data_IF_664241662223
#
_entry.id   IF_664241662223
#
_cell.length_a   1.000
_cell.length_b   1.000
_cell.length_c   1.000
_cell.angle_alpha   90.00
_cell.angle_beta   90.00
_cell.angle_gamma   90.00
#
_symmetry.space_group_name_H-M   'P 1'
#
loop_
_entity.id
_entity.type
_entity.pdbx_description
1 polymer ?
#
# COMPACT_ATOMS: atom_id res chain seq x y z
N UNK A 1 51.83 -29.45 23.39
CA UNK A 1 51.28 -28.30 23.83
C UNK A 1 49.93 -27.98 23.04
N UNK A 2 48.89 -29.21 23.40
CA UNK A 2 47.70 -28.91 23.14
C UNK A 2 47.29 -29.63 24.78
N UNK A 3 47.49 -30.34 25.99
CA UNK A 3 46.95 -30.32 27.22
C UNK A 3 46.70 -29.51 27.61
N UNK A 4 47.09 -28.38 27.63
CA UNK A 4 47.10 -27.32 28.61
C UNK A 4 45.70 -26.19 28.30
N UNK A 5 45.08 -26.58 27.12
CA UNK A 5 43.92 -25.59 26.66
C UNK A 5 42.55 -26.41 27.32
N UNK A 6 42.68 -27.41 27.55
CA UNK A 6 41.63 -28.54 28.28
C UNK A 6 41.40 -28.07 29.87
N UNK A 7 42.39 -28.08 30.87
CA UNK A 7 42.36 -27.32 32.37
C UNK A 7 41.84 -25.75 32.44
N UNK A 8 42.19 -25.05 31.26
CA UNK A 8 41.80 -23.61 31.41
C UNK A 8 40.34 -23.63 31.10
N UNK A 9 39.28 -24.76 30.51
CA UNK A 9 37.81 -24.18 30.18
C UNK A 9 37.29 -24.50 31.60
N UNK A 10 37.59 -26.24 32.06
CA UNK A 10 36.93 -26.40 33.50
C UNK A 10 37.56 -25.29 34.50
N UNK A 11 38.74 -24.80 34.18
CA UNK A 11 38.77 -23.48 35.69
C UNK A 11 38.81 -22.48 35.75
N UNK A 12 37.51 -22.41 34.85
CA UNK A 12 36.43 -21.17 34.87
C UNK A 12 35.42 -21.03 35.54
N UNK A 13 35.00 -22.27 35.52
CA UNK A 13 33.39 -22.62 36.81
C UNK A 13 34.20 -22.52 38.30
N UNK A 14 34.35 -21.62 38.77
CA UNK A 14 34.97 -21.27 40.33
C UNK A 14 33.84 -22.23 40.91
N UNK A 15 35.03 -23.11 41.82
CA UNK A 15 34.76 -24.02 42.51
C UNK A 15 34.37 -23.51 44.00
N UNK A 16 33.29 -22.60 44.07
CA UNK A 16 32.62 -22.70 45.11
C UNK A 16 31.48 -23.75 45.46
N UNK A 17 32.00 -23.74 46.69
CA UNK A 17 31.54 -24.85 47.62
C UNK A 17 29.72 -24.19 47.73
N UNK A 18 28.71 -24.95 47.21
CA UNK A 18 27.46 -24.63 46.69
C UNK A 18 26.23 -25.29 47.44
N UNK A 19 25.92 -23.93 48.41
CA UNK A 19 25.09 -23.79 49.40
C UNK A 19 23.86 -24.59 49.04
N UNK A 20 23.65 -26.37 49.69
CA UNK A 20 22.28 -27.02 48.83
C UNK A 20 21.20 -26.55 49.80
N UNK A 21 20.47 -25.61 49.69
CA UNK A 21 19.08 -25.34 50.93
C UNK A 21 17.74 -25.31 50.28
N UNK A 22 17.26 -26.01 51.16
CA UNK A 22 15.88 -25.87 51.02
C UNK A 22 15.42 -24.57 51.20
N UNK A 23 14.95 -24.28 49.34
CA UNK A 23 14.46 -22.72 49.31
C UNK A 23 12.89 -23.01 49.72
N UNK A 24 12.26 -22.16 50.33
CA UNK A 24 11.22 -21.64 50.80
C UNK A 24 10.98 -20.07 50.67
N UNK A 25 9.60 -20.12 50.49
CA UNK A 25 9.24 -18.64 50.14
C UNK A 25 9.48 -17.63 50.53
N UNK A 26 9.68 -17.69 52.01
CA UNK A 26 10.49 -16.47 53.02
C UNK A 26 11.88 -16.55 52.82
N UNK A 27 12.30 -17.82 52.81
CA UNK A 27 13.99 -17.47 52.56
C UNK A 27 14.03 -16.74 51.21
N UNK A 28 13.59 -17.12 49.88
CA UNK A 28 13.89 -16.82 48.68
C UNK A 28 13.72 -14.88 48.93
N UNK A 29 12.33 -14.35 49.61
CA UNK A 29 11.97 -13.40 50.06
C UNK A 29 13.33 -12.26 50.21
N UNK A 30 13.69 -12.48 51.65
CA UNK A 30 14.70 -12.30 52.35
C UNK A 30 16.15 -12.00 52.35
N UNK A 31 16.50 -13.29 51.53
CA UNK A 31 18.18 -13.41 51.03
C UNK A 31 18.63 -12.35 50.79
N UNK A 32 19.91 -12.12 50.86
CA UNK A 32 20.50 -11.14 50.52
C UNK A 32 22.30 -11.22 50.62
N UNK A 33 23.04 -11.30 49.78
CA UNK A 33 24.07 -11.28 49.50
C UNK A 33 25.37 -10.50 48.75
N UNK A 34 26.17 -10.18 50.05
CA UNK A 34 27.23 -8.80 49.17
C UNK A 34 27.94 -9.57 47.93
N UNK A 35 28.06 -10.48 48.26
CA UNK A 35 29.15 -11.25 46.93
C UNK A 35 28.27 -12.50 45.76
N UNK A 36 27.96 -12.63 44.79
CA UNK A 36 26.97 -13.46 44.41
C UNK A 36 27.20 -14.64 44.64
N UNK A 37 25.75 -15.47 45.01
CA UNK A 37 25.67 -16.73 45.37
C UNK A 37 24.89 -17.09 44.72
N UNK A 38 24.90 -18.72 44.66
CA UNK A 38 24.04 -19.28 43.99
C UNK A 38 23.56 -20.24 44.78
N UNK A 39 22.10 -20.18 45.27
CA UNK A 39 21.39 -21.32 45.88
C UNK A 39 20.99 -22.71 45.43
N UNK A 40 21.59 -23.56 45.68
CA UNK A 40 20.22 -25.04 44.88
C UNK A 40 19.04 -25.17 46.12
N UNK A 41 17.92 -25.51 44.73
CA UNK A 41 17.27 -26.22 45.56
C UNK A 41 17.29 -27.74 45.66
N UNK A 42 17.47 -28.32 47.29
CA UNK A 42 16.74 -29.14 47.63
C UNK A 42 15.61 -29.86 46.88
N UNK A 43 14.80 -29.64 46.73
CA UNK A 43 13.63 -30.18 46.51
C UNK A 43 13.33 -30.16 45.10
N UNK A 44 13.82 -29.61 44.20
CA UNK A 44 13.83 -29.55 42.86
C UNK A 44 15.35 -29.27 41.96
N UNK A 45 15.74 -30.80 42.59
CA UNK A 45 17.40 -30.72 42.11
C UNK A 45 17.77 -29.97 40.56
N UNK A 46 18.57 -29.04 40.70
CA UNK A 46 19.25 -28.08 39.51
C UNK A 46 18.58 -27.55 39.75
N UNK A 47 18.17 -26.65 40.12
CA UNK A 47 17.16 -25.60 40.47
C UNK A 47 17.67 -24.70 41.52
N UNK A 48 18.12 -23.38 40.95
CA UNK A 48 19.35 -22.35 41.65
C UNK A 48 18.40 -20.97 41.31
N UNK A 49 18.61 -20.54 43.00
CA UNK A 49 18.31 -19.08 43.06
C UNK A 49 19.83 -18.33 43.00
N UNK A 50 19.77 -17.65 42.24
CA UNK A 50 21.40 -16.83 41.80
C UNK A 50 21.06 -15.66 42.83
N UNK A 51 21.46 -15.30 43.36
CA UNK A 51 21.47 -13.43 44.02
C UNK A 51 22.76 -12.84 44.00
N UNK A 52 22.30 -11.86 43.42
CA UNK A 52 23.61 -10.80 43.57
C UNK A 52 23.37 -9.75 44.32
N UNK A 53 24.07 -8.54 44.58
CA UNK A 53 23.56 -7.52 45.58
C UNK A 53 22.26 -6.65 44.80
N UNK A 54 22.43 -6.57 43.19
CA UNK A 54 21.16 -6.24 42.78
C UNK A 54 20.03 -6.50 42.49
N UNK A 55 19.81 -8.11 41.95
CA UNK A 55 19.00 -8.71 41.84
C UNK A 55 18.82 -10.11 42.15
N UNK A 56 18.16 -11.09 42.04
CA UNK A 56 17.25 -12.49 42.08
C UNK A 56 17.39 -13.04 41.09
N UNK A 57 17.90 -14.34 40.54
CA UNK A 57 17.04 -14.46 39.54
C UNK A 57 17.07 -16.24 39.55
N UNK A 58 16.23 -16.39 38.91
CA UNK A 58 15.89 -18.37 38.63
C UNK A 58 16.73 -18.74 37.54
N UNK A 59 17.31 -19.77 37.85
CA UNK A 59 18.22 -20.28 37.02
C UNK A 59 18.17 -22.16 36.94
N UNK A 60 18.18 -22.78 36.31
CA UNK A 60 18.29 -24.14 35.62
C UNK A 60 19.60 -24.43 35.35
N UNK A 61 19.99 -25.13 36.32
CA UNK A 61 21.73 -26.12 35.79
C UNK A 61 21.23 -27.76 35.21
N UNK A 62 21.49 -28.39 34.13
CA UNK A 62 21.58 -29.26 33.56
C UNK A 62 23.22 -28.99 32.69
N UNK A 63 22.54 -30.29 32.52
CA UNK A 63 23.53 -31.21 31.05
C UNK A 63 22.88 -31.45 30.18
N UNK A 64 23.92 -30.51 28.96
CA UNK A 64 23.40 -30.72 27.72
C UNK A 64 22.97 -32.19 26.64
N UNK A 65 21.77 -32.31 26.25
CA UNK A 65 21.48 -33.66 25.39
C UNK A 65 22.62 -33.75 24.73
N UNK A 66 23.08 -35.28 24.40
CA UNK A 66 24.17 -35.50 23.86
C UNK A 66 25.54 -35.06 24.31
N UNK A 67 25.91 -34.11 25.14
CA UNK A 67 27.00 -33.60 25.28
C UNK A 67 27.61 -33.70 26.92
N UNK A 68 28.67 -33.66 27.62
CA UNK A 68 29.09 -33.71 28.58
C UNK A 68 29.40 -32.38 29.22
N UNK A 69 28.57 -31.41 28.54
CA UNK A 69 29.08 -30.02 28.90
C UNK A 69 27.23 -29.53 30.15
N UNK A 70 27.89 -29.23 31.43
CA UNK A 70 27.09 -28.87 32.06
C UNK A 70 26.73 -27.22 31.76
N UNK A 71 25.28 -26.76 31.13
CA UNK A 71 24.84 -25.65 31.25
C UNK A 71 23.95 -25.12 32.09
N UNK A 72 23.94 -23.56 32.48
CA UNK A 72 22.85 -22.85 32.82
C UNK A 72 22.30 -22.10 31.85
N UNK A 73 20.55 -22.28 32.37
CA UNK A 73 19.80 -21.38 31.88
C UNK A 73 19.16 -20.64 32.66
N UNK A 74 19.16 -19.59 32.47
CA UNK A 74 18.08 -18.32 33.09
C UNK A 74 16.59 -18.84 32.54
N UNK A 75 15.88 -18.98 33.92
CA UNK A 75 13.99 -19.22 33.83
C UNK A 75 13.63 -17.76 33.71
N UNK A 76 13.89 -16.97 34.43
CA UNK A 76 13.05 -15.61 34.96
C UNK A 76 13.84 -14.84 36.29
N UNK A 77 13.91 -13.57 36.00
CA UNK A 77 14.21 -12.53 37.56
C UNK A 77 12.95 -12.85 38.75
N UNK A 78 13.67 -13.33 39.99
CA UNK A 78 12.49 -13.16 40.84
C UNK A 78 11.90 -11.95 41.27
N UNK A 79 10.38 -11.86 40.94
CA UNK A 79 9.00 -10.99 41.31
C UNK A 79 8.62 -11.67 42.11
N UNK A 80 7.78 -10.85 43.02
CA UNK A 80 6.34 -11.78 43.85
C UNK A 80 5.74 -12.07 43.25
N UNK A 81 5.24 -11.84 42.19
CA UNK A 81 4.27 -12.06 40.82
C UNK A 81 5.12 -14.05 40.40
N UNK A 82 6.39 -13.35 40.37
CA UNK A 82 7.17 -14.94 40.22
C UNK A 82 8.05 -15.58 41.06
N UNK A 83 7.68 -15.87 42.34
CA UNK A 83 7.86 -16.73 42.92
C UNK A 83 8.50 -17.98 42.75
N UNK A 84 8.88 -18.71 43.99
CA UNK A 84 9.23 -20.13 44.43
C UNK A 84 8.15 -21.29 43.34
N UNK A 85 7.31 -21.71 43.43
CA UNK A 85 6.05 -22.41 42.97
C UNK A 85 6.37 -22.60 41.31
N UNK A 86 6.18 -21.32 40.55
CA UNK A 86 6.20 -20.69 39.41
C UNK A 86 7.89 -21.24 38.69
N UNK A 87 8.90 -20.84 39.87
CA UNK A 87 10.16 -21.24 39.32
C UNK A 87 10.09 -22.84 39.42
N UNK A 88 9.44 -23.70 40.55
CA UNK A 88 9.74 -25.18 40.14
C UNK A 88 8.93 -25.57 39.30
N UNK A 89 7.76 -24.94 39.30
CA UNK A 89 6.77 -26.02 37.68
C UNK A 89 7.69 -25.64 36.73
N UNK A 90 7.98 -24.49 36.14
CA UNK A 90 8.92 -24.16 34.86
C UNK A 90 10.15 -25.06 34.92
N UNK A 91 11.36 -25.15 35.87
CA UNK A 91 11.82 -25.99 36.00
C UNK A 91 11.26 -27.54 35.67
N UNK A 92 10.73 -27.93 35.84
CA UNK A 92 10.40 -29.58 35.76
C UNK A 92 9.56 -29.53 34.23
N UNK A 93 9.21 -28.44 33.73
CA UNK A 93 8.75 -28.19 32.62
C UNK A 93 10.17 -28.98 31.47
N UNK A 94 11.41 -27.59 31.80
CA UNK A 94 12.06 -27.49 30.98
C UNK A 94 12.89 -29.19 31.55
N UNK A 95 13.29 -29.51 32.39
CA UNK A 95 13.87 -30.97 32.54
C UNK A 95 12.96 -32.17 31.96
N UNK A 96 11.71 -32.25 31.42
CA UNK A 96 10.94 -33.02 30.85
C UNK A 96 11.42 -32.76 29.54
N UNK A 97 11.65 -31.47 29.10
CA UNK A 97 11.94 -30.87 27.33
C UNK A 97 13.29 -31.92 27.43
N UNK A 98 14.32 -31.17 28.42
CA UNK A 98 15.65 -31.86 28.35
C UNK A 98 15.96 -34.09 28.64
N UNK A 99 15.20 -34.38 29.03
CA UNK A 99 14.80 -35.75 28.95
C UNK A 99 14.37 -36.26 27.73
N UNK A 100 13.66 -35.95 26.99
CA UNK A 100 13.44 -35.75 25.98
C UNK A 100 14.35 -34.92 24.58
N UNK A 101 15.28 -34.80 24.85
CA UNK A 101 16.48 -34.38 24.29
C UNK A 101 16.21 -32.92 23.53
N UNK A 102 15.81 -32.36 24.02
CA UNK A 102 15.69 -30.93 23.73
C UNK A 102 16.24 -30.23 24.69
N UNK A 103 17.36 -29.36 24.10
CA UNK A 103 18.09 -28.41 24.90
C UNK A 103 17.50 -26.99 24.76
N UNK A 104 17.15 -26.67 26.21
CA UNK A 104 16.36 -25.04 26.54
C UNK A 104 17.31 -24.00 25.46
N UNK A 105 18.87 -24.16 25.73
CA UNK A 105 19.44 -22.89 25.28
C UNK A 105 19.67 -22.60 24.10
N UNK A 106 19.33 -23.90 23.37
CA UNK A 106 19.78 -24.37 22.02
C UNK A 106 18.42 -23.68 21.26
N UNK A 107 17.24 -24.09 21.57
CA UNK A 107 15.80 -23.55 21.44
C UNK A 107 15.58 -22.26 21.65
N UNK A 108 16.27 -21.18 22.50
CA UNK A 108 16.36 -20.09 22.79
C UNK A 108 17.27 -19.44 21.89
N UNK A 109 18.14 -19.74 21.45
CA UNK A 109 19.82 -19.44 20.13
C UNK A 109 18.59 -19.88 19.05
N UNK A 110 17.79 -20.88 18.38
CA UNK A 110 17.28 -21.10 17.42
C UNK A 110 16.16 -20.39 17.34
N UNK A 111 15.26 -19.75 18.28
CA UNK A 111 14.33 -18.52 18.17
C UNK A 111 14.98 -17.11 17.84
N UNK A 112 15.97 -17.25 18.55
CA UNK A 112 16.87 -15.81 18.74
C UNK A 112 17.55 -15.51 16.88
N UNK A 113 18.12 -16.58 16.49
CA UNK A 113 18.84 -16.97 15.32
C UNK A 113 17.76 -16.72 14.25
N UNK A 114 16.72 -17.59 14.38
CA UNK A 114 15.32 -17.15 13.31
C UNK A 114 15.02 -15.89 13.07
N UNK A 115 14.38 -15.43 14.41
CA UNK A 115 14.59 -13.74 14.72
C UNK A 115 15.21 -12.71 13.96
N UNK A 116 16.48 -13.13 13.84
CA UNK A 116 17.61 -12.60 13.62
C UNK A 116 17.70 -12.63 11.94
N UNK A 117 17.50 -13.68 11.25
CA UNK A 117 17.24 -14.34 10.24
C UNK A 117 15.75 -13.62 9.17
N UNK A 118 15.16 -13.50 10.05
CA UNK A 118 13.69 -13.32 9.70
C UNK A 118 13.43 -12.09 8.71
N UNK A 119 13.08 -12.32 7.57
CA UNK A 119 12.65 -11.09 6.82
C UNK A 119 11.89 -9.97 7.40
N UNK A 120 12.46 -8.60 7.21
CA UNK A 120 11.36 -7.43 7.73
C UNK A 120 10.43 -7.25 6.67
N UNK A 121 9.39 -6.68 6.79
CA UNK A 121 8.12 -6.08 5.52
C UNK A 121 8.57 -5.19 4.79
N UNK A 122 10.59 -4.37 5.49
CA UNK A 122 10.82 -3.62 3.86
C UNK A 122 11.47 -4.79 3.15
N UNK A 123 12.25 -5.32 3.52
CA UNK A 123 12.97 -6.42 3.08
C UNK A 123 12.16 -6.85 1.98
N UNK A 124 10.89 -7.58 2.23
CA UNK A 124 9.88 -8.55 1.57
C UNK A 124 9.52 -7.48 0.36
N UNK A 125 9.10 -6.35 0.82
CA UNK A 125 8.43 -5.54 -0.33
C UNK A 125 9.65 -4.66 -1.41
N UNK A 126 10.70 -4.57 -1.01
CA UNK A 126 11.88 -4.63 -1.59
C UNK A 126 12.15 -6.20 -2.80
N UNK A 127 12.11 -6.67 -2.06
CA UNK A 127 12.20 -8.32 -2.54
C UNK A 127 10.97 -7.86 -3.89
N UNK A 128 9.68 -7.53 -3.68
CA UNK A 128 8.26 -7.35 -3.75
C UNK A 128 8.37 -7.18 -5.27
N UNK A 129 9.03 -5.54 -5.37
CA UNK A 129 9.39 -4.74 -6.02
C UNK A 129 10.46 -5.68 -7.58
N UNK A 130 11.62 -5.76 -7.02
CA UNK A 130 12.67 -6.41 -7.69
C UNK A 130 12.07 -7.31 -8.45
N UNK A 131 11.64 -8.66 -7.86
CA UNK A 131 10.85 -9.80 -8.56
C UNK A 131 9.69 -9.56 -9.15
N UNK A 132 9.01 -8.79 -9.14
CA UNK A 132 7.21 -8.77 -9.57
C UNK A 132 7.07 -7.21 -10.21
N UNK A 133 7.08 -6.54 -9.49
CA UNK A 133 7.29 -4.78 -10.33
C UNK A 133 7.88 -4.45 -11.42
N UNK A 134 9.45 -4.95 -11.04
CA UNK A 134 10.22 -4.97 -12.57
C UNK A 134 10.15 -4.63 -14.09
N UNK A 135 8.91 -5.62 -14.30
CA UNK A 135 9.24 -5.50 -15.43
C UNK A 135 7.51 -5.28 -16.15
N UNK A 136 6.84 -4.36 -15.10
CA UNK A 136 5.42 -3.76 -15.52
C UNK A 136 6.11 -2.04 -16.31
N UNK A 137 5.47 -2.10 -17.21
CA UNK A 137 5.43 -0.65 -17.55
C UNK A 137 5.10 0.80 -16.71
N UNK A 138 4.71 -0.24 -15.24
CA UNK A 138 4.36 1.51 -14.59
C UNK A 138 5.07 0.94 -13.28
N UNK A 139 6.16 0.41 -13.24
CA UNK A 139 7.17 0.23 -12.16
C UNK A 139 7.71 0.78 -11.69
N UNK A 140 8.23 1.76 -12.15
CA UNK A 140 8.71 3.10 -10.96
C UNK A 140 7.62 3.77 -10.26
N UNK A 141 6.17 4.04 -10.64
CA UNK A 141 5.11 4.70 -10.32
C UNK A 141 4.48 4.10 -8.92
N UNK A 142 4.55 2.21 -9.01
CA UNK A 142 4.25 1.20 -8.36
C UNK A 142 5.17 1.06 -7.38
N UNK A 143 6.12 1.08 -7.94
CA UNK A 143 7.29 0.92 -6.46
C UNK A 143 7.63 2.18 -5.65
N UNK A 144 7.08 3.96 -6.07
CA UNK A 144 7.27 4.61 -5.38
C UNK A 144 5.80 4.97 -4.88
N UNK A 145 4.95 4.35 -4.94
CA UNK A 145 3.58 3.59 -4.62
C UNK A 145 3.74 2.99 -2.92
N UNK A 146 4.25 1.93 -3.71
CA UNK A 146 4.62 0.85 -2.60
C UNK A 146 5.63 1.54 -1.36
N UNK A 147 6.51 1.81 -1.55
CA UNK A 147 7.26 2.94 -0.52
C UNK A 147 6.56 3.33 0.31
N UNK A 148 6.01 4.32 -0.24
CA UNK A 148 5.02 5.75 0.26
C UNK A 148 4.27 5.06 1.38
N UNK A 149 3.35 3.73 0.69
CA UNK A 149 2.14 3.65 1.39
C UNK A 149 2.48 2.63 2.55
N UNK A 150 3.60 1.54 2.19
CA UNK A 150 3.70 0.24 3.28
C UNK A 150 5.03 0.92 3.84
N UNK A 151 6.27 1.30 3.74
CA UNK A 151 7.42 1.95 4.39
C UNK A 151 7.34 2.87 4.74
N UNK A 152 6.59 3.85 4.73
CA UNK A 152 6.28 4.83 5.73
C UNK A 152 6.29 4.80 7.16
N UNK A 153 7.15 5.92 7.49
CA UNK A 153 7.82 6.03 8.74
C UNK A 153 6.96 6.06 9.87
N UNK A 154 5.88 7.11 9.24
CA UNK A 154 4.41 7.03 10.41
C UNK A 154 3.79 6.13 11.23
N UNK A 155 3.85 4.89 10.56
CA UNK A 155 2.71 3.68 11.44
C UNK A 155 4.18 2.56 11.55
N UNK A 156 5.43 2.53 10.81
CA UNK A 156 6.21 1.89 11.38
C UNK A 156 5.76 0.30 10.68
N UNK A 157 5.44 0.26 9.76
CA UNK A 157 5.21 -0.99 9.64
C UNK A 157 5.93 -1.76 9.06
N UNK A 158 7.48 -1.05 8.26
CA UNK A 158 8.32 -1.45 7.43
C UNK A 158 9.55 -2.13 8.20
N UNK A 159 9.15 -2.04 9.75
CA UNK A 159 10.07 -2.66 10.81
C UNK A 159 9.42 -3.64 11.52
N UNK A 160 8.58 -4.43 11.25
CA UNK A 160 7.68 -5.24 11.41
C UNK A 160 8.65 -6.39 10.60
N UNK A 161 8.93 -7.56 11.61
CA UNK A 161 9.50 -9.21 11.15
C UNK A 161 8.19 -9.43 10.19
N UNK A 162 8.16 -10.21 9.08
CA UNK A 162 7.12 -10.94 8.16
C UNK A 162 6.56 -11.72 9.23
N UNK A 163 7.26 -12.46 9.85
CA UNK A 163 6.38 -13.94 10.51
C UNK A 163 5.70 -13.53 11.80
N UNK A 164 6.02 -12.13 12.33
CA UNK A 164 5.13 -11.14 13.94
C UNK A 164 4.40 -10.60 13.11
N UNK A 165 4.19 -10.57 11.38
CA UNK A 165 2.92 -9.76 11.22
C UNK A 165 1.62 -10.19 11.72
N UNK A 166 1.11 -8.90 12.19
CA UNK A 166 -0.63 -9.44 12.55
C UNK A 166 -1.35 -8.51 12.07
N UNK A 167 -2.73 -8.74 11.96
CA UNK A 167 -3.55 -8.01 11.32
C UNK A 167 -4.05 -6.95 12.00
N UNK A 168 -3.36 -6.30 13.45
CA UNK A 168 -3.24 -5.55 14.14
C UNK A 168 -2.36 -4.33 13.48
N UNK A 169 -1.13 -4.79 12.97
CA UNK A 169 -0.32 -4.44 12.33
C UNK A 169 -0.72 -3.26 11.06
N UNK A 170 -1.53 -4.22 10.17
CA UNK A 170 -1.88 -3.73 9.46
C UNK A 170 -2.98 -2.58 9.37
N UNK A 171 -3.94 -2.81 10.04
CA UNK A 171 -5.29 -2.23 10.35
C UNK A 171 -3.96 -0.53 11.12
N UNK A 172 -3.11 -0.71 11.92
CA UNK A 172 -2.59 0.30 12.14
C UNK A 172 -1.93 0.97 11.22
N UNK A 173 -1.87 0.80 10.32
CA UNK A 173 -0.79 1.13 9.21
C UNK A 173 -2.07 2.16 8.26
N UNK A 174 -3.31 1.30 8.28
CA UNK A 174 -4.55 2.14 7.52
C UNK A 174 -4.85 2.90 8.45
N UNK A 175 -5.30 2.92 9.65
CA UNK A 175 -6.03 4.14 10.15
C UNK A 175 -4.96 5.66 10.58
N UNK A 176 -3.34 5.01 10.49
CA UNK A 176 -2.47 6.32 10.34
C UNK A 176 -2.13 7.04 9.31
N UNK A 177 -2.88 6.34 8.14
CA UNK A 177 -3.28 7.20 6.67
C UNK A 177 -4.54 7.80 6.65
N UNK A 178 -5.74 6.90 6.76
CA UNK A 178 -6.96 7.66 7.17
C UNK A 178 -7.36 8.77 7.69
N UNK A 179 -6.46 8.93 9.39
CA UNK A 179 -6.58 9.98 10.15
C UNK A 179 -5.74 11.22 9.69
N UNK A 180 -5.04 11.35 8.32
CA UNK A 180 -4.72 12.31 7.59
C UNK A 180 -5.79 12.73 6.52
N UNK A 181 -7.58 12.28 6.36
CA UNK A 181 -8.08 12.25 5.56
C UNK A 181 -7.75 11.81 4.54
N UNK A 182 -6.81 11.34 4.07
CA UNK A 182 -6.37 10.46 2.88
C UNK A 182 -7.44 9.21 2.30
N UNK A 183 -8.44 8.79 2.45
CA UNK A 183 -9.34 7.73 2.50
C UNK A 183 -9.10 6.91 0.95
N UNK A 184 -8.85 7.73 -0.03
CA UNK A 184 -8.37 6.95 -0.95
C UNK A 184 -6.96 6.47 -1.04
N UNK A 185 -6.25 6.87 0.01
CA UNK A 185 -4.83 6.32 -0.39
C UNK A 185 -5.24 5.12 1.11
N UNK A 186 -5.60 5.74 1.97
CA UNK A 186 -5.80 3.94 3.01
C UNK A 186 -6.31 2.62 2.33
N UNK A 187 -7.60 3.21 0.98
CA UNK A 187 -7.34 1.86 0.76
C UNK A 187 -6.68 1.50 -0.33
N UNK A 188 -5.51 1.57 -1.13
CA UNK A 188 -4.65 1.80 -1.90
C UNK A 188 -3.71 1.04 -1.23
N UNK A 189 -3.51 1.61 0.21
CA UNK A 189 -2.48 0.90 0.87
C UNK A 189 -2.75 -0.31 1.53
N UNK A 190 -3.86 -0.70 1.81
CA UNK A 190 -4.40 -2.09 1.92
C UNK A 190 -4.54 -2.71 0.88
N UNK A 191 -4.54 -1.87 -0.71
CA UNK A 191 -4.71 -3.26 -1.54
C UNK A 191 -2.97 -3.87 -1.53
N UNK A 192 -2.23 -2.52 -1.42
CA UNK A 192 -1.11 -2.70 -1.56
C UNK A 192 0.11 -3.66 -0.60
N UNK A 193 -0.72 -3.82 0.66
CA UNK A 193 -0.17 -4.73 1.66
C UNK A 193 -1.05 -5.79 0.92
N UNK A 194 -1.85 -6.45 0.89
CA UNK A 194 -2.19 -7.48 0.59
C UNK A 194 -2.10 -7.62 -0.94
N UNK A 195 -1.41 -7.31 -1.25
CA UNK A 195 -0.94 -7.75 -3.09
C UNK A 195 0.90 -8.55 -2.17
N UNK A 196 1.66 -7.32 -1.73
CA UNK A 196 2.70 -7.82 -1.08
C UNK A 196 2.40 -9.06 -0.29
N UNK A 197 1.69 -9.15 0.44
CA UNK A 197 1.23 -10.41 1.39
C UNK A 197 1.02 -11.42 0.49
N UNK A 198 -0.21 -11.48 -0.40
CA UNK A 198 -0.14 -12.91 -1.57
C UNK A 198 0.72 -13.08 -2.33
N UNK A 199 1.70 -12.80 -2.50
CA UNK A 199 2.98 -12.54 -3.13
C UNK A 199 3.94 -13.80 -2.23
N UNK A 200 4.11 -13.07 -0.90
CA UNK A 200 4.61 -13.51 -0.32
C UNK A 200 4.16 -14.64 0.08
N UNK A 201 3.08 -15.05 0.37
CA UNK A 201 2.23 -17.03 0.62
C UNK A 201 2.69 -17.53 -0.50
N UNK A 202 2.55 -16.86 -2.19
CA UNK A 202 2.61 -17.94 -3.12
C UNK A 202 3.89 -18.24 -3.23
N UNK A 203 4.89 -17.49 -3.27
CA UNK A 203 6.54 -17.96 -2.48
C UNK A 203 6.82 -18.69 -1.71
N UNK A 204 5.94 -19.20 -0.72
CA UNK A 204 6.25 -20.19 0.56
C UNK A 204 7.05 -19.02 1.60
N UNK A 205 7.24 -17.77 1.41
CA UNK A 205 8.01 -16.89 2.86
C UNK A 205 6.83 -16.47 3.62
N UNK A 206 5.28 -16.65 4.11
CA UNK A 206 4.18 -16.87 4.66
C UNK A 206 3.42 -18.07 4.32
N UNK A 207 3.51 -18.36 5.38
CA UNK A 207 2.15 -19.69 5.27
C UNK A 207 0.82 -19.44 5.44
N UNK A 208 0.48 -18.31 5.91
CA UNK A 208 -0.82 -17.86 5.86
C UNK A 208 -0.67 -16.71 5.47
N UNK A 209 -2.02 -15.69 4.35
CA UNK A 209 -2.29 -14.57 4.25
C UNK A 209 -3.43 -13.86 5.48
N UNK A 210 -2.32 -12.93 6.26
CA UNK A 210 -2.74 -12.39 7.35
C UNK A 210 -4.18 -11.30 7.18
N UNK A 211 -4.23 -10.72 5.83
CA UNK A 211 -5.29 -9.76 4.82
C UNK A 211 -6.42 -10.88 4.78
N UNK A 212 -6.79 -12.10 5.28
CA UNK A 212 -7.48 -13.10 4.87
C UNK A 212 -8.92 -12.59 5.54
N UNK A 213 -10.16 -12.16 5.03
CA UNK A 213 -10.96 -11.47 5.64
C UNK A 213 -11.03 -10.35 6.03
N UNK A 214 -10.56 -9.31 5.51
CA UNK A 214 -10.47 -8.29 6.12
C UNK A 214 -11.22 -7.26 4.83
N UNK A 215 -11.52 -6.41 5.27
CA UNK A 215 -12.61 -5.31 4.45
C UNK A 215 -11.39 -4.24 4.20
N UNK A 216 -11.56 -4.10 2.88
CA UNK A 216 -10.60 -2.58 2.74
C UNK A 216 -11.62 -0.98 2.92
N UNK A 217 -10.79 -0.48 3.37
CA UNK A 217 -11.16 1.18 3.46
C UNK A 217 -12.43 1.53 2.95
N UNK A 218 -13.45 2.12 2.92
CA UNK A 218 -14.56 3.03 1.69
C UNK A 218 -13.52 4.14 0.65
N UNK A 219 -13.41 3.66 -0.04
CA UNK A 219 -12.56 4.71 -1.24
C UNK A 219 -13.86 6.10 -1.27
N UNK A 220 -13.48 7.00 -0.97
CA UNK A 220 -14.10 7.89 -1.42
C UNK A 220 -13.99 8.98 -2.28
N UNK A 221 -14.05 7.88 -3.67
CA UNK A 221 -13.66 8.25 -4.93
C UNK A 221 -14.48 9.24 -5.61
N UNK A 222 -15.81 9.97 -5.10
CA UNK A 222 -16.84 10.59 -6.19
C UNK A 222 -16.22 12.01 -5.84
N UNK A 223 -15.61 12.62 -6.82
CA UNK A 223 -15.82 13.54 -7.65
C UNK A 223 -17.02 13.73 -8.11
N UNK A 224 -18.02 14.33 -7.70
CA UNK A 224 -19.41 14.40 -8.71
C UNK A 224 -18.94 15.82 -9.13
N UNK A 225 -18.39 16.81 -8.89
CA UNK A 225 -18.31 17.95 -9.75
C UNK A 225 -17.60 18.13 -11.25
N UNK A 226 -18.49 18.16 -12.43
CA UNK A 226 -18.22 17.98 -13.93
C UNK A 226 -18.05 19.75 -14.46
N UNK A 227 -16.99 20.28 -15.41
CA UNK A 227 -16.66 21.72 -15.60
C UNK A 227 -17.98 21.68 -16.43
N UNK A 228 -19.15 22.92 -16.30
CA UNK A 228 -20.32 23.25 -17.39
C UNK A 228 -19.78 23.98 -18.03
N UNK A 229 -20.79 24.17 -19.30
CA UNK A 229 -20.18 25.10 -20.82
C UNK A 229 -20.06 26.34 -20.56
N UNK A 230 -20.27 27.05 -19.31
CA UNK A 230 -20.00 28.35 -19.40
C UNK A 230 -18.79 28.76 -18.51
N UNK A 231 -17.86 27.57 -17.40
CA UNK A 231 -16.98 27.41 -16.99
C UNK A 231 -15.92 26.79 -18.27
N UNK A 232 -16.51 25.92 -19.23
CA UNK A 232 -15.14 25.69 -20.33
C UNK A 232 -15.09 26.78 -20.86
N UNK A 233 -15.96 27.85 -21.50
CA UNK A 233 -15.72 29.25 -22.12
C UNK A 233 -15.00 29.45 -21.22
N UNK A 234 -15.42 29.92 -19.79
CA UNK A 234 -14.56 30.95 -19.01
C UNK A 234 -12.70 30.69 -19.08
N UNK A 235 -11.96 29.42 -19.03
CA UNK A 235 -11.02 28.44 -19.01
C UNK A 235 -10.32 28.74 -19.87
N UNK A 236 -11.17 28.66 -21.56
CA UNK A 236 -10.59 28.68 -22.92
C UNK A 236 -10.45 30.15 -23.22
N UNK A 237 -11.35 31.05 -22.72
CA UNK A 237 -11.15 32.87 -23.05
C UNK A 237 -10.31 33.42 -21.64
N UNK A 238 -9.72 32.50 -20.53
CA UNK A 238 -8.47 32.78 -19.98
C UNK A 238 -7.37 32.76 -20.37
N UNK A 239 -7.27 31.45 -21.08
CA UNK A 239 -5.64 30.56 -21.52
C UNK A 239 -4.55 32.00 -22.00
N UNK A 240 -5.18 33.32 -22.76
CA UNK A 240 -4.15 33.84 -23.67
C UNK A 240 -3.30 34.63 -22.18
N UNK A 241 -4.20 34.92 -21.64
CA UNK A 241 -3.87 35.89 -20.17
C UNK A 241 -3.44 35.40 -19.10
N UNK A 242 -3.49 33.75 -19.02
CA UNK A 242 -3.20 33.03 -18.02
C UNK A 242 -1.37 32.90 -17.55
N UNK A 243 -0.10 33.21 -18.37
CA UNK A 243 0.97 33.03 -17.99
C UNK A 243 1.56 32.14 -18.39
N UNK A 244 0.84 31.35 -19.17
CA UNK A 244 1.47 29.87 -19.16
C UNK A 244 2.26 29.25 -20.34
N UNK A 245 3.39 28.78 -20.02
CA UNK A 245 4.42 28.14 -21.23
C UNK A 245 3.75 28.11 -22.47
N UNK A 246 4.31 28.80 -23.69
CA UNK A 246 4.38 27.94 -24.46
C UNK A 246 4.08 27.04 -24.82
N UNK A 247 2.54 26.77 -25.96
CA UNK A 247 2.08 25.28 -26.20
C UNK A 247 1.29 24.85 -25.17
N UNK A 248 0.86 25.14 -23.78
CA UNK A 248 0.41 24.64 -22.81
C UNK A 248 -1.19 24.88 -23.20
N UNK A 249 -1.58 26.37 -23.45
CA UNK A 249 -2.32 26.85 -24.02
C UNK A 249 -3.30 26.02 -25.30
N UNK A 250 -2.29 25.79 -26.22
CA UNK A 250 -2.60 24.37 -27.30
C UNK A 250 -3.06 23.00 -26.89
N UNK A 251 -2.33 22.63 -25.89
CA UNK A 251 -2.77 21.31 -25.24
C UNK A 251 -4.00 21.59 -24.50
N UNK A 252 -4.28 22.40 -23.98
CA UNK A 252 -5.74 22.73 -23.48
C UNK A 252 -7.23 23.00 -24.17
N UNK A 253 -6.86 23.53 -24.94
CA UNK A 253 -7.56 23.54 -26.51
C UNK A 253 -7.81 22.56 -26.97
N UNK A 254 -6.70 21.71 -27.40
CA UNK A 254 -6.73 20.24 -28.05
C UNK A 254 -7.06 19.36 -27.19
N UNK A 255 -7.52 19.19 -26.10
CA UNK A 255 -8.09 18.04 -24.69
C UNK A 255 -9.63 18.87 -24.84
N UNK A 256 -9.90 19.77 -24.98
CA UNK A 256 -11.42 20.09 -25.04
C UNK A 256 -12.00 19.43 -26.34
N UNK A 257 -11.52 19.45 -27.99
CA UNK A 257 -11.71 19.43 -28.99
C UNK A 257 -11.73 17.84 -29.00
N UNK A 258 -10.53 17.13 -28.64
CA UNK A 258 -10.53 15.42 -28.99
C UNK A 258 -10.82 14.59 -27.99
N UNK A 259 -10.89 15.13 -26.68
CA UNK A 259 -11.35 14.48 -25.28
C UNK A 259 -10.57 13.59 -24.79
N UNK A 260 -9.33 13.64 -25.51
CA UNK A 260 -8.27 12.87 -24.99
C UNK A 260 -7.24 13.14 -23.67
N UNK A 261 -6.37 11.85 -23.22
CA UNK A 261 -5.89 12.09 -22.35
C UNK A 261 -4.71 13.08 -22.66
N UNK A 262 -4.75 13.95 -21.07
CA UNK A 262 -3.16 15.29 -21.31
C UNK A 262 -2.24 14.58 -21.27
N UNK A 263 -1.77 13.19 -21.34
CA UNK A 263 -0.61 12.31 -21.98
C UNK A 263 -0.53 11.81 -22.98
N UNK A 264 -2.05 11.34 -23.24
CA UNK A 264 -2.05 11.45 -25.06
C UNK A 264 -1.65 12.89 -25.83
N UNK A 265 -2.14 13.72 -25.71
CA UNK A 265 -2.02 15.40 -26.20
C UNK A 265 -0.90 16.17 -25.89
N UNK A 266 0.30 15.88 -24.46
CA UNK A 266 1.23 16.66 -24.62
C UNK A 266 2.01 15.83 -25.24
N UNK A 267 1.97 14.45 -25.46
CA UNK A 267 3.25 14.11 -26.08
C UNK A 267 3.26 13.29 -26.97
N UNK A 268 2.24 14.32 -27.85
CA UNK A 268 1.82 14.16 -28.93
C UNK A 268 2.51 14.02 -30.38
N UNK A 269 3.22 13.38 -31.55
CA UNK A 269 4.47 13.45 -32.07
C UNK A 269 3.86 13.72 -33.86
N UNK A 270 4.67 14.65 -34.44
CA UNK A 270 4.21 14.65 -35.77
C UNK A 270 3.47 13.50 -36.65
N UNK A 271 4.17 12.59 -36.34
CA UNK A 271 4.18 11.12 -37.11
C UNK A 271 2.99 10.61 -36.87
N UNK A 272 2.47 10.80 -35.87
CA UNK A 272 0.99 10.64 -35.41
C UNK A 272 -0.68 11.19 -35.94
N UNK A 273 -0.05 12.16 -36.57
CA UNK A 273 -0.83 12.85 -37.30
C UNK A 273 -1.15 12.79 -38.88
N UNK A 274 -2.39 12.70 -38.95
CA UNK A 274 -2.88 12.63 -40.33
C UNK A 274 -3.37 13.59 -40.81
N UNK A 275 -3.07 15.31 -41.21
CA UNK A 275 -4.00 16.51 -41.46
C UNK A 275 -4.49 16.13 -42.53
N UNK A 276 -4.14 15.22 -43.47
CA UNK A 276 -5.15 14.72 -44.91
C UNK A 276 -6.03 14.32 -44.88
N UNK A 277 -6.43 13.45 -43.63
CA UNK A 277 -7.51 12.31 -42.96
C UNK A 277 -7.48 12.97 -41.74
N UNK A 278 -7.44 14.06 -41.91
CA UNK A 278 -8.49 14.54 -40.19
C UNK A 278 -7.97 14.11 -38.72
N UNK A 279 -7.35 13.13 -38.66
CA UNK A 279 -6.68 12.20 -37.75
C UNK A 279 -6.06 12.28 -37.22
N UNK A 280 -6.46 11.79 -36.12
CA UNK A 280 -4.96 11.50 -34.60
C UNK A 280 -4.99 10.06 -34.42
N UNK A 281 -3.90 9.25 -35.26
CA UNK A 281 -3.49 7.77 -34.53
C UNK A 281 -2.56 7.34 -33.72
N UNK A 282 -3.83 7.26 -32.79
CA UNK A 282 -2.84 6.89 -31.41
C UNK A 282 -2.65 5.27 -31.43
N UNK A 283 -1.14 4.94 -31.41
CA UNK A 283 -0.56 3.72 -31.19
C UNK A 283 -1.19 3.05 -30.18
N UNK A 284 -1.41 1.57 -29.68
CA UNK A 284 -1.51 0.80 -28.36
C UNK A 284 -0.72 0.89 -27.54
N UNK A 285 1.15 1.38 -27.62
CA UNK A 285 2.16 1.49 -27.20
C UNK A 285 1.69 2.84 -26.13
N UNK A 286 0.66 3.98 -26.80
CA UNK A 286 0.72 4.86 -26.28
C UNK A 286 -0.05 5.47 -25.59
N UNK A 287 -1.56 4.46 -25.70
CA UNK A 287 -2.65 4.71 -24.70
C UNK A 287 -2.40 3.44 -23.56
N UNK A 288 -2.71 4.34 -22.32
CA UNK A 288 -3.07 3.70 -21.20
C UNK A 288 -3.76 1.92 -21.31
N UNK A 289 -4.80 1.76 -22.19
CA UNK A 289 -5.39 0.65 -22.23
C UNK A 289 -5.37 -0.12 -23.33
N UNK A 290 -3.59 -0.01 -23.72
CA UNK A 290 -2.90 -1.18 -24.94
C UNK A 290 -3.93 -1.38 -26.53
N UNK A 291 -4.60 -0.21 -26.40
CA UNK A 291 -5.90 -0.75 -27.49
C UNK A 291 -5.30 0.88 -28.79
N UNK A 292 -4.97 0.96 -29.93
CA UNK A 292 -5.01 1.32 -30.69
C UNK A 292 -6.17 2.16 -31.20
N UNK A 293 -6.26 3.71 -31.45
CA UNK A 293 -7.62 4.01 -31.87
C UNK A 293 -7.23 5.37 -32.42
N UNK A 294 -8.40 5.53 -33.29
CA UNK A 294 -8.08 6.91 -34.42
C UNK A 294 -9.40 8.21 -33.35
N UNK A 295 -8.29 9.40 -33.31
CA UNK A 295 -9.13 10.48 -32.82
C UNK A 295 -9.35 11.32 -34.25
N UNK A 296 -10.71 11.86 -34.70
CA UNK A 296 -10.77 12.12 -35.69
C UNK A 296 -10.99 13.91 -34.97
N UNK A 297 -10.17 14.87 -35.88
CA UNK A 297 -10.32 16.07 -35.56
C UNK A 297 -11.38 17.03 -36.47
N UNK A 298 -11.62 18.04 -35.41
CA UNK A 298 -12.34 19.66 -35.84
C UNK A 298 -12.02 20.29 -36.04
N UNK A 299 -12.52 21.15 -37.14
CA UNK A 299 -11.36 22.07 -37.53
C UNK A 299 -10.73 23.09 -36.70
N UNK A 300 -11.38 23.40 -35.67
CA UNK A 300 -10.31 23.95 -34.45
C UNK A 300 -9.26 23.47 -34.39
N UNK A 301 -9.16 22.10 -33.89
CA UNK A 301 -8.16 20.89 -33.92
C UNK A 301 -7.46 20.98 -34.84
N UNK A 302 -7.79 21.14 -36.31
CA UNK A 302 -7.07 21.16 -37.22
C UNK A 302 -6.13 22.71 -37.80
N UNK A 303 -6.97 23.38 -37.22
CA UNK A 303 -5.83 24.79 -37.63
C UNK A 303 -5.02 24.85 -36.74
N UNK A 304 -5.22 24.30 -35.26
CA UNK A 304 -4.21 24.73 -34.01
C UNK A 304 -3.02 23.76 -34.45
N UNK A 305 -3.25 22.40 -34.78
CA UNK A 305 -1.83 21.34 -35.37
C UNK A 305 -1.28 22.06 -36.57
N UNK A 306 -1.86 22.51 -37.55
CA UNK A 306 -1.67 23.37 -38.58
C UNK A 306 -0.76 24.55 -38.50
N UNK A 307 -0.79 25.23 -37.00
CA UNK A 307 -0.06 25.76 -36.86
C UNK A 307 1.06 25.83 -36.46
N UNK A 308 0.74 24.78 -35.18
CA UNK A 308 2.07 24.14 -34.77
C UNK A 308 2.88 23.26 -35.28
N UNK A 309 2.71 23.06 -36.35
CA UNK A 309 3.29 21.86 -37.69
C UNK A 309 4.37 22.48 -38.66
N UNK A 310 4.04 24.06 -38.91
CA UNK A 310 4.71 24.99 -40.00
C UNK A 310 6.17 24.44 -39.87
N UNK A 311 7.00 24.49 -38.49
CA UNK A 311 8.60 24.18 -38.66
C UNK A 311 8.95 23.14 -37.89
N UNK A 312 7.93 21.94 -37.61
CA UNK A 312 8.43 20.38 -37.18
C UNK A 312 8.07 19.60 -37.68
N UNK A 313 9.40 18.89 -38.18
CA UNK A 313 9.64 17.81 -39.07
C UNK A 313 10.16 16.51 -37.80
N UNK A 314 9.46 15.36 -37.84
CA UNK A 314 9.75 14.22 -37.23
C UNK A 314 10.08 14.41 -35.72
N UNK A 315 9.65 15.55 -35.13
CA UNK A 315 8.75 15.89 -33.56
C UNK A 315 8.35 15.60 -32.89
N UNK A 316 8.59 16.19 -31.59
CA UNK A 316 7.07 16.34 -30.44
C UNK A 316 6.65 17.90 -30.44
N UNK A 317 5.07 17.47 -30.94
CA UNK A 317 4.47 19.34 -31.01
C UNK A 317 4.96 19.66 -29.61
N UNK A 318 4.81 18.90 -28.18
CA UNK A 318 5.00 20.34 -27.25
C UNK A 318 6.66 19.38 -26.45
N UNK A 319 7.48 19.54 -27.01
CA UNK A 319 8.81 19.33 -26.29
C UNK A 319 9.22 19.75 -24.87
N UNK A 320 9.79 19.22 -23.87
CA UNK A 320 10.54 19.86 -22.99
C UNK A 320 12.24 19.67 -23.20
N UNK A 321 12.71 20.61 -23.62
CA UNK A 321 14.27 20.30 -24.24
C UNK A 321 14.37 20.00 -25.81
N UNK A 322 15.14 19.28 -25.91
CA UNK A 322 16.22 18.78 -27.13
C UNK A 322 15.35 17.43 -27.25
N UNK A 323 14.14 17.82 -27.77
CA UNK A 323 13.20 16.16 -28.72
C UNK A 323 12.86 15.20 -27.15
N UNK A 324 12.53 16.04 -26.18
CA UNK A 324 11.58 15.24 -25.17
C UNK A 324 10.24 15.25 -25.27
N UNK A 325 8.78 14.23 -24.93
CA UNK A 325 7.73 15.04 -24.59
C UNK A 325 7.63 15.58 -23.47
N UNK A 326 6.65 16.80 -23.82
CA UNK A 326 6.14 17.49 -22.26
C UNK A 326 6.76 16.53 -20.89
N UNK A 327 6.94 16.85 -20.44
CA UNK A 327 7.23 15.92 -19.37
C UNK A 327 6.20 15.90 -18.20
N UNK A 328 6.22 14.65 -17.30
CA UNK A 328 5.25 14.16 -16.61
C UNK A 328 5.27 15.66 -15.50
N UNK A 329 6.50 16.79 -15.50
CA UNK A 329 6.58 17.70 -14.98
C UNK A 329 5.13 18.68 -14.87
N UNK A 330 5.18 18.77 -15.91
CA UNK A 330 4.14 19.70 -17.04
C UNK A 330 2.72 19.47 -16.65
N UNK A 331 2.23 17.83 -16.48
CA UNK A 331 0.90 17.68 -15.83
C UNK A 331 0.90 18.09 -14.69
N UNK A 332 1.47 18.10 -13.39
CA UNK A 332 1.00 18.68 -12.56
C UNK A 332 1.43 19.89 -12.16
N UNK A 333 2.14 20.69 -13.35
CA UNK A 333 2.06 22.17 -13.41
C UNK A 333 0.20 22.84 -13.66
N UNK A 334 0.17 22.05 -14.94
CA UNK A 334 -1.70 22.46 -15.59
C UNK A 334 -2.54 21.81 -14.63
N UNK A 335 -2.94 20.51 -13.91
CA UNK A 335 -3.16 20.85 -12.55
C UNK A 335 -3.10 21.48 -12.07
N UNK A 336 -2.06 22.12 -11.22
CA UNK A 336 -1.51 23.35 -10.47
C UNK A 336 -2.31 24.65 -10.83
N UNK A 337 -2.48 24.78 -12.26
CA UNK A 337 -2.89 25.99 -12.77
C UNK A 337 -4.31 26.51 -13.04
N UNK A 338 -5.12 24.85 -13.12
CA UNK A 338 -6.05 25.45 -12.68
C UNK A 338 -6.70 25.79 -11.09
N UNK A 339 -5.98 24.92 -10.46
CA UNK A 339 -6.64 25.31 -8.60
C UNK A 339 -5.85 26.92 -8.27
N UNK A 340 -5.10 27.62 -9.30
CA UNK A 340 -5.01 29.11 -8.81
C UNK A 340 -6.25 29.67 -8.93
N UNK A 341 -7.12 29.47 -10.02
CA UNK A 341 -8.28 30.50 -10.65
C UNK A 341 -9.78 30.17 -9.89
N UNK A 342 -9.31 28.77 -8.70
CA UNK A 342 -10.70 28.54 -7.33
C UNK A 342 -10.07 27.18 -7.37
N UNK A 343 -10.76 26.63 -6.04
CA UNK A 343 -10.24 25.29 -5.47
C UNK A 343 -10.10 24.30 -6.02
N UNK A 344 -9.33 23.93 -5.81
CA UNK A 344 -9.35 22.21 -6.32
C UNK A 344 -9.68 21.92 -7.53
N UNK A 345 -9.42 22.08 -8.38
CA UNK A 345 -9.54 21.57 -10.17
C UNK A 345 -8.78 20.41 -10.17
N UNK A 346 -8.76 19.47 -11.44
CA UNK A 346 -8.46 18.64 -12.11
C UNK A 346 -8.59 18.25 -13.60
N UNK A 347 -7.74 18.26 -14.54
CA UNK A 347 -8.79 18.15 -15.86
C UNK A 347 -9.31 17.26 -16.12
N UNK A 348 -9.53 16.20 -15.34
CA UNK A 348 -10.23 14.62 -15.51
C UNK A 348 -11.85 14.91 -16.00
N UNK A 349 -12.46 16.39 -15.87
CA UNK A 349 -13.75 16.66 -15.55
C UNK A 349 -14.03 17.17 -16.88
N UNK A 350 -13.16 17.61 -18.35
CA UNK A 350 -13.45 17.85 -19.44
C UNK A 350 -13.89 16.40 -20.46
N UNK A 351 -14.11 15.55 -19.75
CA UNK A 351 -14.55 14.52 -20.79
C UNK A 351 -15.87 13.61 -20.63
N UNK A 352 -16.59 13.77 -19.92
CA UNK A 352 -17.93 14.09 -19.44
C UNK A 352 -19.26 14.72 -20.54
N UNK A 353 -18.89 15.96 -21.26
CA UNK A 353 -20.16 16.70 -21.56
C UNK A 353 -19.72 16.17 -23.33
N UNK A 354 -19.59 15.33 -23.99
CA UNK A 354 -19.60 15.37 -24.71
C UNK A 354 -21.24 15.04 -25.46
N UNK A 355 -22.02 15.66 -25.43
CA UNK A 355 -23.48 15.68 -26.08
C UNK A 355 -23.13 15.64 -27.89
N UNK A 356 -23.39 14.40 -28.38
CA UNK A 356 -23.20 13.92 -30.11
C UNK A 356 -24.37 15.33 -30.22
N UNK A 357 -23.46 15.96 -30.87
CA UNK A 357 -23.99 17.43 -32.07
C UNK A 357 -23.86 16.46 -33.62
N UNK A 358 -25.14 16.54 -33.89
CA UNK A 358 -25.20 15.76 -35.45
C UNK A 358 -24.73 16.43 -36.40
N UNK A 359 -23.49 14.96 -36.48
CA UNK A 359 -22.93 15.07 -38.20
C UNK A 359 -23.70 14.18 -38.78
N UNK A 360 -23.98 14.54 -40.05
CA UNK A 360 -24.88 14.11 -41.07
C UNK A 360 -24.59 12.15 -41.03
N UNK A 361 -25.85 11.59 -41.17
CA UNK A 361 -25.32 9.66 -41.19
C UNK A 361 -24.92 9.58 -42.60
N UNK A 362 -24.11 9.53 -42.51
CA UNK A 362 -24.05 8.13 -43.86
C UNK A 362 -22.30 7.70 -43.74
N UNK A 363 -21.95 7.93 -43.20
CA UNK A 363 -20.07 7.04 -42.56
C UNK A 363 -19.68 6.67 -41.48
N UNK A 364 -20.84 7.07 -40.38
CA UNK A 364 -20.80 6.34 -38.89
C UNK A 364 -21.60 5.12 -38.87
N UNK A 365 -21.34 3.85 -38.82
CA UNK A 365 -22.37 2.53 -38.57
C UNK A 365 -21.26 1.35 -38.36
N UNK A 366 -19.60 1.25 -38.51
CA UNK A 366 -19.49 -0.15 -38.19
C UNK A 366 -18.60 -0.08 -37.26
N UNK A 367 -17.46 1.09 -36.57
CA UNK A 367 -17.04 1.07 -35.39
C UNK A 367 -17.66 1.11 -34.13
N UNK A 368 -19.06 1.91 -34.18
CA UNK A 368 -19.66 2.11 -32.83
C UNK A 368 -20.30 0.96 -32.04
N UNK A 369 -20.46 -0.25 -32.50
CA UNK A 369 -21.14 -1.36 -32.07
C UNK A 369 -20.78 -1.93 -31.14
N UNK A 370 -19.26 -2.05 -30.26
CA UNK A 370 -18.28 -2.11 -29.50
C UNK A 370 -18.30 -0.72 -28.21
N UNK A 371 -18.56 0.63 -28.56
CA UNK A 371 -19.08 1.30 -27.41
C UNK A 371 -20.53 1.21 -26.78
N UNK A 372 -21.91 1.24 -27.92
CA UNK A 372 -23.47 0.74 -27.22
C UNK A 372 -23.65 -0.32 -26.45
N UNK A 373 -22.73 -1.60 -26.71
CA UNK A 373 -22.18 -2.66 -25.41
C UNK A 373 -22.10 -2.12 -24.24
N UNK A 374 -21.00 -1.39 -24.13
CA UNK A 374 -20.44 -1.15 -23.54
C UNK A 374 -21.02 -0.18 -22.51
N UNK A 375 -21.65 0.95 -22.65
CA UNK A 375 -22.41 1.64 -22.36
C UNK A 375 -23.60 1.14 -21.54
N UNK A 376 -24.37 0.18 -21.94
CA UNK A 376 -25.55 -0.73 -21.60
C UNK A 376 -25.07 -1.42 -20.31
N UNK A 377 -23.74 -2.36 -20.34
CA UNK A 377 -23.06 -3.14 -19.09
C UNK A 377 -22.88 -1.99 -18.44
N UNK A 378 -22.27 -0.93 -18.62
CA UNK A 378 -21.85 0.08 -17.31
C UNK A 378 -23.29 0.79 -16.75
N UNK A 379 -24.06 0.84 -17.58
CA UNK A 379 -25.31 1.57 -16.96
C UNK A 379 -26.36 0.79 -16.01
N UNK A 380 -26.46 -1.10 -16.56
CA UNK A 380 -27.04 -2.05 -15.94
C UNK A 380 -26.59 -2.04 -14.70
N UNK A 381 -25.51 -1.61 -14.15
CA UNK A 381 -25.12 -1.50 -13.05
C UNK A 381 -25.26 -0.15 -11.79
N UNK A 382 -25.65 0.99 -12.50
CA UNK A 382 -26.39 2.12 -11.53
C UNK A 382 -27.49 2.55 -11.81
N UNK A 383 -28.64 1.39 -11.91
CA UNK A 383 -29.66 1.83 -11.55
C UNK A 383 -30.84 1.16 -10.88
N UNK A 384 -30.49 1.53 -9.58
CA UNK A 384 -31.64 0.76 -8.14
C UNK A 384 -31.39 2.29 -7.42
N UNK A 385 -32.57 2.63 -6.88
CA UNK A 385 -32.82 3.96 -5.99
C UNK A 385 -32.69 5.76 -7.03
N UNK A 386 -33.95 5.79 -7.15
CA UNK A 386 -34.85 7.57 -7.46
C UNK A 386 -35.69 6.91 -7.53
N UNK A 387 -36.96 6.80 -6.81
CA UNK A 387 -38.00 6.98 -6.97
C UNK A 387 -38.65 8.33 -6.04
N UNK A 388 -38.96 9.47 -6.39
CA UNK A 388 -39.25 11.07 -6.07
C UNK A 388 -41.06 10.08 -5.23
N UNK A 389 -41.06 10.75 -4.12
CA UNK A 389 -42.63 10.60 -3.50
C UNK A 389 -43.44 11.00 -4.08
N UNK A 390 -44.95 10.07 -3.74
CA UNK A 390 -46.03 10.75 -4.03
C UNK A 390 -46.55 11.94 -3.03
N UNK A 391 -47.15 12.49 -3.23
CA UNK A 391 -47.79 13.50 -2.51
C UNK A 391 -48.00 15.11 -3.24
N UNK A 392 -49.19 15.44 -3.59
CA UNK A 392 -50.13 16.75 -3.70
C UNK A 392 -49.72 18.46 -4.06
N UNK A 393 -50.25 18.57 -4.85
CA UNK A 393 -50.67 19.80 -5.11
C UNK A 393 -52.01 20.04 -5.85
N UNK A 394 -52.95 20.35 -5.16
CA UNK A 394 -54.37 20.38 -5.43
C UNK A 394 -54.13 22.05 -5.93
N UNK A 395 -55.38 22.59 -6.81
CA UNK A 395 -55.32 24.08 -6.91
C UNK A 395 -54.98 24.75 -8.07
N UNK A 396 -55.43 25.07 -9.19
CA UNK A 396 -56.80 25.66 -9.20
C UNK A 396 -56.69 26.01 -10.88
N UNK A 397 -57.52 25.25 -11.88
CA UNK A 397 -58.00 26.30 -13.17
C UNK A 397 -59.77 25.04 -13.02
N UNK A 398 -60.67 25.47 -13.11
CA UNK A 398 -62.22 25.22 -13.43
C UNK A 398 -62.41 24.24 -14.32
N UNK A 399 -63.83 23.98 -14.41
CA UNK A 399 -64.41 22.77 -15.25
C UNK A 399 -65.23 22.99 -16.52
N UNK A 400 -65.11 22.40 -17.69
CA UNK A 400 -66.13 22.36 -18.36
C UNK A 400 -66.72 21.00 -18.31
N UNK A 401 -67.98 21.39 -18.33
CA UNK A 401 -69.30 20.17 -18.53
C UNK A 401 -69.12 19.22 -19.68
N UNK A 402 -69.26 17.71 -18.97
CA UNK A 402 -69.61 16.44 -19.74
C UNK A 402 -71.27 16.77 -20.35
N UNK A 403 -71.02 16.64 -21.43
CA UNK A 403 -72.64 16.04 -22.12
C UNK A 403 -72.01 15.08 -23.11
N UNK A 404 -72.43 13.73 -22.66
CA UNK A 404 -73.39 13.09 -23.56
C UNK A 404 -72.86 12.57 -24.90
N UNK A 405 -72.74 11.46 -24.94
CA UNK A 405 -73.70 9.91 -25.76
C UNK A 405 -72.65 8.83 -25.68
N UNK A 406 -73.23 7.64 -25.78
CA UNK A 406 -73.49 6.37 -25.74
C UNK A 406 -73.78 6.14 -27.13
N UNK A 407 -73.20 5.23 -28.40
CA UNK A 407 -72.90 4.91 -29.66
C UNK A 407 -72.21 4.18 -29.61
#
# INVERSE_FOLDING_TARGET
>A
MVLRAKETALARIGALSMPKEKLTDRFVATVKADKQVDYFDTLEPGLTLRVSPSRKTWSLAYTRPGSRLRTRFTIAEYSEEYGLAKARKRARELKAGIDEGKDPQAVKQAAAAAAASALTMRELVEDYITRHVKDLRSADEVSRRLRRNILNETHGLGAVLVPNLHRRDIVKAIDAVEDRGAKTEASRCFEDIRAVVRWAVGRGVLDRDVTLGMKAPQRNNARDRVLNADEIKGVILSLPAAGLRPGVDDVVRLLFETACRVSEIAGLHTREIDLKAELIRLPAERVKNGLAHNVPLTAPAVAILKRLMVDKKDSYLFPTGEDLPACRRDRQRIEQGTERHRGRETTAGARRHYPGRGLDGARYSQDLGDHRQRARRCAACHCRCAQPPVGELKRDVRPLCAKRLHG
#
